data_IF_829364828790
#
_entry.id   IF_829364828790
#
_cell.length_a   1.000
_cell.length_b   1.000
_cell.length_c   1.000
_cell.angle_alpha   90.00
_cell.angle_beta   90.00
_cell.angle_gamma   90.00
#
_symmetry.space_group_name_H-M   'P 1'
#
loop_
_entity.id
_entity.type
_entity.pdbx_description
1 polymer ?
#
# COMPACT_ATOMS: atom_id res chain seq x y z
N UNK A 1 13.37 -7.29 -7.51
CA UNK A 1 11.89 -6.34 -6.96
C UNK A 1 11.00 -7.72 -6.89
N UNK A 2 10.08 -7.95 -6.32
CA UNK A 2 8.89 -8.76 -6.48
C UNK A 2 7.28 -8.15 -7.52
N UNK A 3 7.36 -7.27 -8.04
CA UNK A 3 6.52 -6.50 -8.71
C UNK A 3 6.55 -7.06 -10.06
N UNK A 4 5.43 -7.57 -10.73
CA UNK A 4 5.53 -8.24 -12.13
C UNK A 4 5.83 -7.99 -13.37
N UNK A 5 6.59 -8.07 -14.52
CA UNK A 5 7.68 -7.75 -15.67
C UNK A 5 6.47 -6.86 -16.09
N UNK A 6 5.47 -7.61 -16.32
CA UNK A 6 3.42 -6.86 -16.64
C UNK A 6 3.58 -5.93 -16.16
N UNK A 7 3.42 -5.53 -15.23
CA UNK A 7 3.04 -4.57 -14.01
C UNK A 7 4.15 -3.18 -14.50
N UNK A 8 5.30 -3.60 -13.83
CA UNK A 8 6.65 -2.67 -14.49
C UNK A 8 6.73 -2.13 -15.67
N UNK A 9 6.62 -3.51 -16.85
CA UNK A 9 6.00 -2.17 -18.21
C UNK A 9 5.10 -1.71 -18.18
N UNK A 10 3.92 -1.62 -17.84
CA UNK A 10 3.03 -0.83 -17.69
C UNK A 10 3.13 0.74 -16.82
N UNK A 11 3.71 0.33 -16.02
CA UNK A 11 3.72 1.83 -14.83
C UNK A 11 4.91 2.72 -15.87
N UNK A 12 5.72 1.93 -16.42
CA UNK A 12 7.04 2.64 -17.04
C UNK A 12 6.81 3.25 -18.05
N UNK A 13 6.11 2.49 -19.01
CA UNK A 13 5.18 3.09 -20.05
C UNK A 13 4.24 3.89 -19.80
N UNK A 14 3.53 4.49 -18.71
CA UNK A 14 2.52 4.99 -18.79
C UNK A 14 3.46 6.83 -17.78
N UNK A 15 4.36 6.31 -17.31
CA UNK A 15 5.16 7.51 -16.55
C UNK A 15 6.21 7.98 -17.86
N UNK A 16 6.87 7.28 -19.04
CA UNK A 16 7.34 7.84 -20.10
C UNK A 16 6.25 8.73 -21.10
N UNK A 17 4.83 8.45 -21.05
CA UNK A 17 3.95 9.06 -21.62
C UNK A 17 3.42 10.34 -20.82
N UNK A 18 3.29 10.18 -19.11
CA UNK A 18 3.08 11.64 -18.31
C UNK A 18 4.34 12.34 -18.53
N UNK A 19 5.29 11.89 -18.97
CA UNK A 19 6.64 13.01 -19.32
C UNK A 19 6.54 13.53 -20.56
N UNK A 20 6.33 12.86 -21.88
CA UNK A 20 6.26 13.14 -22.68
C UNK A 20 5.38 14.22 -23.09
N UNK A 21 4.06 14.38 -22.33
CA UNK A 21 2.82 15.14 -22.49
C UNK A 21 3.27 16.48 -21.46
N UNK A 22 4.57 16.47 -20.81
CA UNK A 22 4.64 17.62 -20.12
C UNK A 22 3.94 17.78 -18.72
N UNK A 23 3.60 16.64 -18.02
CA UNK A 23 2.65 16.72 -16.97
C UNK A 23 3.43 16.75 -15.86
N UNK A 24 3.67 17.95 -14.94
CA UNK A 24 4.49 17.79 -13.50
C UNK A 24 4.16 17.00 -12.73
N UNK A 25 2.56 16.69 -12.59
CA UNK A 25 1.78 16.08 -11.45
C UNK A 25 0.91 15.07 -12.18
N UNK A 26 1.28 13.55 -12.00
CA UNK A 26 0.85 12.42 -12.57
C UNK A 26 0.40 11.17 -11.11
N UNK A 27 -0.91 10.72 -11.19
CA UNK A 27 -0.85 9.52 -10.03
C UNK A 27 -0.56 8.10 -10.71
N UNK A 28 0.23 7.33 -9.61
CA UNK A 28 1.00 6.16 -10.15
C UNK A 28 -0.50 5.18 -9.58
N UNK A 29 -0.19 5.62 -8.36
CA UNK A 29 -1.77 4.40 -7.43
C UNK A 29 -3.04 4.99 -7.26
N UNK A 30 -4.01 4.62 -7.44
CA UNK A 30 -5.68 5.30 -6.59
C UNK A 30 -5.61 4.53 -6.03
N UNK A 31 -5.67 5.43 -4.57
CA UNK A 31 -5.97 4.07 -3.38
C UNK A 31 -7.44 4.72 -3.27
N UNK A 32 -8.11 3.70 -3.73
CA UNK A 32 -9.75 3.61 -3.69
C UNK A 32 -10.25 3.37 -1.98
N UNK A 33 -11.01 3.78 -1.86
CA UNK A 33 -11.51 3.42 -0.21
C UNK A 33 -13.03 3.44 -0.52
N UNK A 34 -13.84 2.15 -0.96
CA UNK A 34 -15.25 2.10 -1.29
C UNK A 34 -15.95 2.49 0.07
N UNK A 35 -14.89 1.83 0.81
CA UNK A 35 -16.22 2.02 2.00
C UNK A 35 -15.26 2.27 3.41
N UNK A 36 -15.33 2.58 4.22
CA UNK A 36 -15.15 3.14 5.78
C UNK A 36 -15.48 1.99 7.06
N UNK A 37 -16.59 1.25 6.83
CA UNK A 37 -16.47 0.32 7.77
C UNK A 37 -15.83 -0.70 7.86
N UNK A 38 -15.14 -1.13 8.90
CA UNK A 38 -14.58 -2.23 9.76
C UNK A 38 -14.85 -3.42 10.33
N UNK A 39 -14.53 -4.15 10.25
CA UNK A 39 -14.61 -5.94 11.15
C UNK A 39 -13.58 -5.86 12.50
N UNK A 40 -12.69 -4.86 12.32
CA UNK A 40 -11.36 -4.64 13.22
C UNK A 40 -11.40 -3.36 13.90
N UNK A 41 -11.00 -2.75 14.77
CA UNK A 41 -10.52 -1.80 15.67
C UNK A 41 -9.39 -1.65 15.76
N UNK A 42 -8.01 -2.01 14.87
CA UNK A 42 -6.89 -1.86 14.95
C UNK A 42 -6.52 -0.55 15.91
N UNK A 43 -5.04 -0.55 16.07
CA UNK A 43 -4.71 0.10 17.37
C UNK A 43 -3.86 1.53 16.67
N UNK A 44 -3.23 1.31 15.75
CA UNK A 44 -2.37 2.02 14.41
C UNK A 44 -3.86 2.96 13.30
N UNK A 45 -5.19 2.42 13.33
CA UNK A 45 -6.25 3.24 12.57
C UNK A 45 -6.67 4.04 13.02
N UNK A 46 -6.46 5.69 12.17
CA UNK A 46 -7.47 6.58 12.31
C UNK A 46 -8.50 6.56 11.25
N UNK A 47 -8.71 5.68 10.42
CA UNK A 47 -9.93 6.02 9.52
C UNK A 47 -11.28 5.24 9.46
N UNK A 48 -11.20 4.60 10.32
CA UNK A 48 -12.47 4.35 11.37
C UNK A 48 -13.59 4.95 12.38
N UNK A 49 -12.76 6.13 12.69
CA UNK A 49 -12.89 7.52 13.59
C UNK A 49 -14.22 7.95 13.17
N UNK A 50 -15.22 7.91 12.54
CA UNK A 50 -16.43 8.39 11.74
C UNK A 50 -17.82 7.98 12.79
N UNK A 51 -18.97 8.45 12.50
CA UNK A 51 -19.98 8.31 13.11
C UNK A 51 -21.14 7.25 12.11
N UNK A 52 -21.22 6.46 12.77
CA UNK A 52 -22.15 5.32 12.14
C UNK A 52 -22.94 5.47 10.43
N UNK A 53 -23.35 6.56 10.17
CA UNK A 53 -23.96 6.59 8.51
C UNK A 53 -23.27 6.78 8.20
N UNK A 54 -21.62 7.63 8.26
CA UNK A 54 -20.90 7.94 7.28
C UNK A 54 -19.68 6.60 7.51
N UNK A 55 -19.95 5.49 8.33
CA UNK A 55 -19.50 4.36 7.98
C UNK A 55 -20.09 3.71 6.85
N UNK A 56 -21.07 3.67 6.88
CA UNK A 56 -22.39 2.55 6.42
C UNK A 56 -22.01 3.21 4.76
N UNK A 57 -21.30 4.55 4.65
CA UNK A 57 -22.28 4.91 3.19
C UNK A 57 -20.80 3.83 2.23
N UNK A 58 -21.34 3.67 1.24
CA UNK A 58 -20.83 2.54 0.04
C UNK A 58 -21.12 3.48 -1.12
N UNK A 59 -19.71 2.82 -1.56
CA UNK A 59 -19.48 3.43 -3.65
C UNK A 59 -19.95 2.32 -4.29
N UNK A 60 -20.58 3.38 -4.95
CA UNK A 60 -21.16 1.94 -6.25
C UNK A 60 -20.06 1.09 -7.30
N UNK A 61 -19.88 0.18 -7.99
CA UNK A 61 -19.22 -0.52 -8.37
C UNK A 61 -19.26 0.48 -9.76
N UNK A 62 -19.70 1.57 -10.29
CA UNK A 62 -19.84 2.72 -11.56
C UNK A 62 -19.04 3.91 -10.91
N UNK A 63 -19.60 4.32 -9.64
CA UNK A 63 -18.45 5.36 -8.54
C UNK A 63 -17.01 4.96 -8.61
N UNK A 64 -16.77 3.94 -8.56
CA UNK A 64 -15.55 3.16 -8.45
C UNK A 64 -14.77 3.22 -9.34
N UNK A 65 -15.52 2.54 -10.84
CA UNK A 65 -14.78 2.53 -11.97
C UNK A 65 -14.56 4.16 -12.78
N UNK A 66 -15.79 4.87 -12.65
CA UNK A 66 -15.51 6.47 -13.23
C UNK A 66 -14.05 6.82 -12.28
N UNK A 67 -14.18 6.79 -10.66
CA UNK A 67 -13.49 7.50 -9.84
C UNK A 67 -11.33 6.47 -11.05
N UNK A 68 -11.19 5.31 -10.89
CA UNK A 68 -10.29 5.18 -11.71
C UNK A 68 -10.26 5.40 -13.23
N UNK A 69 -11.38 5.54 -13.97
CA UNK A 69 -10.85 6.07 -15.23
C UNK A 69 -10.57 7.75 -15.27
N UNK A 70 -10.98 8.60 -14.20
CA UNK A 70 -11.14 10.13 -13.96
C UNK A 70 -9.44 10.15 -13.51
N UNK A 71 -8.88 9.19 -12.45
CA UNK A 71 -7.29 9.39 -12.14
C UNK A 71 -6.73 9.03 -12.99
N UNK A 72 -7.05 7.90 -13.69
CA UNK A 72 -6.19 7.53 -14.79
C UNK A 72 -4.48 6.63 -14.72
N UNK A 73 -4.65 6.60 -13.29
CA UNK A 73 -3.36 5.86 -12.14
C UNK A 73 -3.59 4.22 -13.63
N UNK A 74 -2.25 3.74 -13.20
CA UNK A 74 -2.52 2.31 -13.81
C UNK A 74 -2.40 1.28 -12.80
N UNK A 75 -2.03 1.35 -11.12
CA UNK A 75 -1.96 0.64 -10.61
C UNK A 75 -3.76 1.02 -9.68
N UNK A 76 -4.59 0.44 -8.79
CA UNK A 76 -5.65 0.64 -8.35
C UNK A 76 -5.27 -0.10 -6.92
N UNK A 77 -5.13 0.35 -5.59
CA UNK A 77 -4.95 -0.21 -4.55
C UNK A 77 -6.56 0.07 -3.75
N UNK A 78 -7.02 -1.36 -3.63
CA UNK A 78 -8.36 -1.00 -3.26
C UNK A 78 -8.37 -1.25 -1.78
N UNK A 79 -8.67 -0.11 -0.65
CA UNK A 79 -8.62 -0.14 0.59
C UNK A 79 -9.61 0.52 0.95
N UNK A 80 -9.58 0.91 2.18
CA UNK A 80 -10.71 1.91 3.62
C UNK A 80 -10.72 0.91 4.65
N UNK A 81 -11.74 0.86 5.13
CA UNK A 81 -12.18 0.26 6.10
C UNK A 81 -11.66 -1.37 5.72
N UNK A 82 -12.82 -2.47 5.59
CA UNK A 82 -12.37 -3.51 5.18
C UNK A 82 -13.36 -4.31 3.88
N UNK A 83 -12.61 -3.72 2.69
CA UNK A 83 -13.16 -3.91 1.57
C UNK A 83 -14.13 -5.17 1.09
N UNK A 84 -13.68 -6.39 2.07
CA UNK A 84 -14.90 -7.52 2.02
C UNK A 84 -15.89 -6.85 3.13
N UNK A 85 -16.04 -6.41 3.34
CA UNK A 85 -17.58 -6.05 3.89
C UNK A 85 -18.44 -5.47 3.05
N UNK A 86 -17.59 -4.75 1.58
CA UNK A 86 -18.62 -4.48 0.67
C UNK A 86 -19.48 -5.75 -0.13
N UNK A 87 -20.76 -5.35 -0.33
CA UNK A 87 -21.96 -6.64 -1.11
C UNK A 87 -21.23 -6.51 -2.64
N UNK A 88 -20.54 -5.71 -2.62
CA UNK A 88 -20.37 -5.85 -4.38
C UNK A 88 -18.94 -5.72 -4.66
N UNK A 89 -17.78 -6.41 -3.77
CA UNK A 89 -16.70 -6.07 -4.04
C UNK A 89 -16.04 -6.83 -5.11
N UNK A 90 -16.59 -7.65 -5.39
CA UNK A 90 -16.53 -8.69 -6.64
C UNK A 90 -16.73 -8.13 -7.80
N UNK A 91 -17.81 -7.24 -8.50
CA UNK A 91 -18.08 -6.46 -8.98
C UNK A 91 -17.12 -5.46 -9.32
N UNK A 92 -16.99 -4.47 -8.19
CA UNK A 92 -15.66 -3.25 -8.48
C UNK A 92 -14.37 -4.03 -9.16
N UNK A 93 -14.47 -5.21 -8.38
CA UNK A 93 -12.95 -6.08 -8.39
C UNK A 93 -12.77 -6.51 -10.17
N UNK A 94 -13.91 -6.82 -10.33
CA UNK A 94 -14.00 -7.42 -12.11
C UNK A 94 -14.29 -6.18 -12.51
N UNK A 95 -14.33 -5.17 -12.65
CA UNK A 95 -14.68 -3.98 -13.60
C UNK A 95 -13.24 -3.61 -14.08
N UNK A 96 -12.63 -3.31 -12.81
CA UNK A 96 -11.11 -2.97 -12.53
C UNK A 96 -10.24 -3.50 -13.24
N UNK A 97 -10.26 -4.82 -13.26
CA UNK A 97 -9.60 -6.43 -14.16
C UNK A 97 -9.72 -5.89 -15.17
N UNK A 98 -11.17 -5.75 -16.04
CA UNK A 98 -11.40 -5.68 -17.41
C UNK A 98 -10.77 -4.28 -17.92
N UNK A 99 -10.73 -2.82 -17.16
CA UNK A 99 -10.33 -2.08 -17.35
C UNK A 99 -8.33 -2.17 -17.62
N UNK A 100 -7.78 -3.69 -17.35
CA UNK A 100 -6.53 -3.65 -16.85
C UNK A 100 -5.52 -2.74 -15.82
N UNK A 101 -6.31 -2.58 -14.78
CA UNK A 101 -5.98 -2.02 -13.88
C UNK A 101 -5.15 -2.91 -13.10
N UNK A 102 -3.92 -2.22 -12.47
CA UNK A 102 -3.01 -3.86 -11.59
C UNK A 102 -4.39 -3.11 -10.58
N UNK A 103 -4.92 -4.36 -10.05
CA UNK A 103 -5.94 -4.31 -8.80
C UNK A 103 -4.71 -4.94 -7.42
N UNK A 104 -4.68 -3.97 -6.69
CA UNK A 104 -4.43 -4.94 -5.30
C UNK A 104 -5.50 -4.75 -4.34
N UNK A 105 -5.94 -6.00 -3.80
CA UNK A 105 -7.65 -6.10 -3.10
C UNK A 105 -6.59 -6.26 -1.74
N UNK A 106 -6.77 -5.15 -0.47
CA UNK A 106 -6.48 -4.50 0.71
C UNK A 106 -7.22 -5.60 1.74
N UNK A 107 -7.06 -6.48 2.48
CA UNK A 107 -7.62 -7.02 3.29
C UNK A 107 -6.86 -7.52 4.43
N UNK A 108 -7.89 -7.39 6.02
CA UNK A 108 -7.34 -8.25 7.13
C UNK A 108 -7.92 -9.80 6.99
N UNK A 109 -8.46 -10.13 6.29
CA UNK A 109 -8.34 -11.91 5.66
C UNK A 109 -9.72 -12.11 6.54
N UNK A 110 -9.85 -11.37 7.84
CA UNK A 110 -11.12 -12.49 8.41
C UNK A 110 -12.15 -13.15 7.60
N UNK A 111 -12.32 -12.54 6.12
CA UNK A 111 -13.64 -12.74 5.10
C UNK A 111 -12.75 -13.14 3.92
N UNK A 112 -12.13 -13.41 3.93
CA UNK A 112 -10.81 -13.90 2.66
C UNK A 112 -11.40 -14.99 2.00
N UNK A 113 -11.83 -16.25 3.12
CA UNK A 113 -12.08 -17.06 2.41
C UNK A 113 -13.57 -17.41 1.67
N UNK A 114 -14.55 -16.64 2.74
CA UNK A 114 -15.86 -16.66 2.43
C UNK A 114 -15.91 -15.82 0.74
N UNK A 115 -15.00 -15.16 0.27
CA UNK A 115 -14.60 -14.52 -1.20
C UNK A 115 -14.17 -14.85 -1.84
N UNK A 116 -13.04 -15.87 -1.72
CA UNK A 116 -12.32 -16.35 -2.82
C UNK A 116 -12.60 -16.61 -3.71
N UNK A 117 -14.29 -17.41 -3.43
CA UNK A 117 -14.82 -18.32 -4.69
C UNK A 117 -15.48 -17.46 -5.40
N UNK A 118 -15.85 -16.19 -5.31
CA UNK A 118 -16.83 -15.33 -5.81
C UNK A 118 -15.60 -14.34 -6.87
N UNK A 119 -14.26 -14.64 -6.25
CA UNK A 119 -13.30 -13.48 -7.30
C UNK A 119 -12.22 -14.40 -8.20
N UNK A 120 -12.09 -14.16 -9.21
CA UNK A 120 -11.49 -15.07 -10.28
C UNK A 120 -10.07 -14.42 -10.31
N UNK A 121 -9.15 -15.73 -10.55
CA UNK A 121 -7.61 -15.24 -10.51
C UNK A 121 -7.31 -14.31 -11.63
N UNK A 122 -6.23 -13.41 -11.71
CA UNK A 122 -5.89 -12.82 -12.94
C UNK A 122 -4.63 -12.33 -12.72
N UNK A 123 -3.80 -11.95 -13.61
CA UNK A 123 -2.65 -11.13 -13.86
C UNK A 123 -2.51 -9.31 -13.68
N UNK A 124 -3.63 -9.07 -13.41
CA UNK A 124 -4.06 -7.81 -13.10
C UNK A 124 -4.54 -7.69 -11.96
N UNK A 125 -4.92 -8.77 -10.64
CA UNK A 125 -5.48 -9.11 -9.24
C UNK A 125 -3.83 -9.25 -8.66
N UNK A 126 -4.24 -8.65 -7.33
CA UNK A 126 -3.07 -9.33 -5.90
C UNK A 126 -4.29 -9.22 -5.16
N UNK A 127 -3.84 -10.32 -4.28
CA UNK A 127 -4.79 -10.00 -2.99
C UNK A 127 -3.49 -9.66 -2.00
N UNK A 128 -3.74 -8.65 -1.26
CA UNK A 128 -2.83 -7.83 -0.22
C UNK A 128 -3.35 -7.99 1.09
N UNK A 129 -2.62 -8.73 1.88
CA UNK A 129 -3.24 -9.18 3.06
C UNK A 129 -2.09 -8.65 3.68
N UNK A 130 -2.96 -7.92 5.17
CA UNK A 130 -2.68 -7.30 5.93
C UNK A 130 -1.74 -8.15 7.31
N UNK A 131 -0.57 -7.89 7.79
CA UNK A 131 -0.08 -8.41 8.57
C UNK A 131 1.32 -7.98 9.55
N UNK A 132 1.29 -7.24 10.45
CA UNK A 132 1.98 -6.12 11.29
C UNK A 132 3.40 -7.32 12.04
N UNK A 133 2.66 -8.42 12.69
CA UNK A 133 3.49 -9.59 13.16
C UNK A 133 3.59 -10.93 13.18
N UNK A 134 4.07 -11.89 13.36
CA UNK A 134 3.67 -12.92 13.84
C UNK A 134 2.77 -12.95 15.11
N UNK A 135 2.03 -14.46 15.39
CA UNK A 135 0.83 -14.27 16.09
C UNK A 135 0.38 -13.25 16.90
N UNK A 136 1.08 -13.33 18.21
CA UNK A 136 0.86 -12.35 19.03
C UNK A 136 1.25 -10.96 19.26
N UNK A 137 1.88 -10.69 18.25
CA UNK A 137 2.03 -9.25 17.52
C UNK A 137 1.14 -8.87 16.80
N UNK A 138 0.40 -9.44 16.01
CA UNK A 138 -0.18 -9.28 14.88
C UNK A 138 -1.90 -9.24 15.63
N UNK A 139 -2.28 -10.53 16.60
CA UNK A 139 -3.55 -10.05 17.23
C UNK A 139 -3.34 -9.14 17.88
N UNK A 140 -2.34 -8.28 18.89
CA UNK A 140 -2.06 -7.57 19.23
C UNK A 140 -2.44 -6.04 18.77
N UNK A 141 -1.92 -6.32 17.56
CA UNK A 141 -2.26 -4.48 16.75
C UNK A 141 -3.74 -4.59 16.25
N UNK A 142 -4.14 -5.61 15.69
CA UNK A 142 -5.25 -5.52 14.94
C UNK A 142 -6.65 -5.54 16.67
N UNK A 143 -6.23 -5.52 17.66
CA UNK A 143 -7.05 -5.67 19.05
C UNK A 143 -8.18 -7.21 19.27
N UNK A 144 -7.92 -7.99 18.48
CA UNK A 144 -8.43 -9.56 18.49
C UNK A 144 -7.85 -10.60 18.56
N UNK A 145 -7.86 -11.76 18.94
CA UNK A 145 -7.00 -12.80 19.06
C UNK A 145 -7.53 -13.74 17.78
N UNK A 146 -6.75 -14.35 17.71
CA UNK A 146 -7.02 -15.55 15.98
C UNK A 146 -7.01 -14.86 14.94
N UNK A 147 -6.48 -13.34 14.42
CA UNK A 147 -6.51 -12.85 13.40
C UNK A 147 -5.76 -13.81 12.31
N UNK A 148 -4.55 -13.62 12.90
CA UNK A 148 -3.24 -14.15 12.59
C UNK A 148 -3.66 -15.65 12.07
N UNK A 149 -4.24 -16.65 12.27
CA UNK A 149 -4.56 -17.78 12.00
C UNK A 149 -5.36 -17.89 10.71
N UNK A 150 -6.53 -16.61 10.60
CA UNK A 150 -7.50 -16.21 9.79
C UNK A 150 -6.47 -16.16 8.30
N UNK A 151 -5.43 -15.20 8.67
CA UNK A 151 -4.88 -14.26 7.99
C UNK A 151 -4.10 -15.41 7.19
N UNK A 152 -3.00 -15.95 7.58
CA UNK A 152 -2.64 -17.54 7.55
C UNK A 152 -3.29 -18.29 6.49
N UNK A 153 -4.62 -19.22 7.06
CA UNK A 153 -5.45 -19.86 5.97
C UNK A 153 -5.34 -19.01 4.91
N UNK A 154 -6.38 -18.07 4.66
CA UNK A 154 -6.45 -17.38 3.78
C UNK A 154 -5.88 -17.18 2.77
N UNK A 155 -4.27 -16.75 3.48
CA UNK A 155 -3.09 -16.64 2.17
C UNK A 155 -3.06 -18.06 1.73
N UNK A 156 -3.45 -19.21 2.58
CA UNK A 156 -2.80 -20.70 1.81
C UNK A 156 -4.06 -20.73 1.04
N UNK A 157 -5.01 -20.43 0.92
CA UNK A 157 -6.62 -20.94 0.43
C UNK A 157 -6.34 -20.04 -0.36
N UNK A 158 -5.93 -19.08 -1.02
CA UNK A 158 -5.48 -17.88 -1.70
C UNK A 158 -4.55 -18.37 -3.17
N UNK A 159 -3.52 -18.67 -2.57
CA UNK A 159 -2.43 -19.41 -3.50
C UNK A 159 -2.76 -20.68 -3.79
N UNK A 160 -3.61 -21.95 -2.93
CA UNK A 160 -3.93 -23.14 -3.40
C UNK A 160 -5.12 -22.69 -4.83
N UNK A 161 -5.85 -21.29 -5.11
CA UNK A 161 -6.39 -21.29 -6.11
C UNK A 161 -6.00 -20.37 -7.63
N UNK A 162 -4.66 -20.10 -7.05
CA UNK A 162 -3.63 -19.51 -8.55
C UNK A 162 -3.50 -17.88 -7.86
N UNK A 163 -4.27 -17.39 -7.21
CA UNK A 163 -4.54 -16.26 -6.91
C UNK A 163 -2.68 -15.31 -6.79
N UNK A 164 -2.40 -14.49 -6.89
CA UNK A 164 -1.14 -13.68 -6.47
C UNK A 164 -1.35 -12.99 -5.14
N UNK A 165 -0.79 -13.46 -4.17
CA UNK A 165 -0.88 -13.36 -3.05
C UNK A 165 0.48 -11.90 -2.34
N UNK A 166 0.54 -10.86 -1.92
CA UNK A 166 1.06 -9.93 -1.27
C UNK A 166 0.60 -9.81 -0.01
N UNK A 167 1.54 -9.53 0.95
CA UNK A 167 1.64 -8.96 2.18
C UNK A 167 1.78 -7.71 2.46
N UNK A 168 0.80 -6.61 3.38
CA UNK A 168 1.40 -5.35 3.66
C UNK A 168 1.68 -5.36 5.81
N UNK A 169 2.95 -5.09 5.51
CA UNK A 169 3.43 -4.76 7.15
C UNK A 169 3.24 -3.35 7.46
N UNK A 170 3.10 -2.93 8.66
CA UNK A 170 3.24 -1.77 9.43
C UNK A 170 3.73 -1.94 10.42
N UNK A 171 5.19 -1.44 10.57
CA UNK A 171 6.64 -1.57 11.14
C UNK A 171 6.22 -0.08 12.47
N UNK A 172 5.63 -0.65 13.71
CA UNK A 172 5.48 0.31 14.83
C UNK A 172 6.37 0.66 16.11
N UNK A 173 6.32 0.90 16.83
CA UNK A 173 7.53 0.68 18.14
C UNK A 173 7.81 -0.47 18.75
N UNK A 174 6.36 -1.15 18.86
CA UNK A 174 6.79 -2.68 19.64
C UNK A 174 7.09 -3.33 18.43
N UNK A 175 7.39 -3.31 17.25
CA UNK A 175 7.72 -4.00 16.14
C UNK A 175 9.29 -3.95 15.99
N UNK A 176 9.94 -5.23 16.90
CA UNK A 176 11.41 -5.44 17.31
C UNK A 176 12.24 -5.76 15.87
N UNK A 177 12.70 -5.19 15.55
CA UNK A 177 14.03 -5.79 14.65
C UNK A 177 14.16 -7.52 13.60
N UNK A 178 13.97 -8.23 14.66
CA UNK A 178 14.19 -9.54 14.73
C UNK A 178 13.07 -10.24 14.86
N UNK A 179 11.78 -9.54 15.05
CA UNK A 179 10.63 -10.34 15.30
C UNK A 179 9.99 -9.71 13.72
N UNK A 180 10.61 -8.97 12.81
CA UNK A 180 10.31 -8.24 11.77
C UNK A 180 10.93 -9.04 10.73
N UNK A 181 11.91 -9.40 10.96
CA UNK A 181 12.86 -10.32 9.99
C UNK A 181 12.63 -12.15 10.62
N UNK A 182 11.81 -12.47 11.63
CA UNK A 182 11.17 -13.62 12.08
C UNK A 182 9.91 -13.84 10.71
N UNK A 183 8.99 -12.69 10.59
CA UNK A 183 8.15 -12.40 10.20
C UNK A 183 8.09 -12.64 8.51
N UNK A 184 8.77 -11.62 8.05
CA UNK A 184 9.20 -11.96 6.55
C UNK A 184 10.25 -12.99 6.22
N UNK A 185 10.79 -13.91 7.24
CA UNK A 185 10.92 -15.44 6.56
C UNK A 185 10.04 -16.11 7.05
N UNK A 186 8.76 -15.90 7.85
CA UNK A 186 7.87 -16.86 7.36
C UNK A 186 6.68 -16.54 6.08
N UNK A 187 6.84 -15.77 5.78
CA UNK A 187 5.94 -14.83 4.87
C UNK A 187 6.75 -15.35 3.21
N UNK A 188 8.41 -15.71 3.54
CA UNK A 188 8.88 -16.09 2.41
C UNK A 188 9.04 -17.44 1.89
N UNK A 189 8.85 -18.38 3.42
CA UNK A 189 9.85 -19.26 3.17
C UNK A 189 8.60 -20.52 3.55
N UNK A 190 7.80 -20.00 4.63
CA UNK A 190 6.13 -21.12 4.78
C UNK A 190 5.05 -20.75 3.95
N UNK A 191 4.61 -19.48 3.77
CA UNK A 191 3.71 -19.20 2.94
C UNK A 191 4.12 -18.56 1.95
N UNK A 192 5.36 -18.52 1.41
CA UNK A 192 5.57 -18.34 0.11
C UNK A 192 4.94 -16.91 -0.89
N UNK A 193 4.20 -15.81 -0.12
CA UNK A 193 4.15 -15.09 -0.80
C UNK A 193 5.02 -14.85 -1.99
N UNK A 194 4.32 -13.91 -2.81
CA UNK A 194 4.82 -13.51 -4.19
C UNK A 194 5.34 -12.28 -3.75
N UNK A 195 4.58 -11.37 -3.07
CA UNK A 195 5.91 -10.00 -2.18
C UNK A 195 5.20 -9.48 -1.22
N UNK A 196 5.99 -8.38 -0.61
CA UNK A 196 6.01 -7.66 0.46
C UNK A 196 6.02 -6.14 0.30
N UNK A 197 4.80 -5.71 1.11
CA UNK A 197 4.83 -4.42 1.30
C UNK A 197 5.74 -3.98 2.38
N UNK A 198 6.51 -3.07 2.92
CA UNK A 198 6.65 -2.61 4.24
C UNK A 198 6.21 -1.02 4.58
N UNK A 199 5.97 -0.53 5.75
CA UNK A 199 5.69 0.87 5.29
C UNK A 199 5.93 1.15 7.43
N UNK A 200 6.75 2.11 7.57
CA UNK A 200 6.17 2.79 8.62
C UNK A 200 4.87 3.29 8.88
N UNK A 201 4.32 3.26 10.33
CA UNK A 201 3.43 3.23 10.85
C UNK A 201 3.24 4.68 10.83
N UNK A 202 2.49 5.60 10.62
CA UNK A 202 1.62 7.29 10.32
C UNK A 202 1.40 7.54 11.51
N UNK A 203 1.55 8.20 12.36
CA UNK A 203 1.26 9.05 13.72
C UNK A 203 0.08 9.08 13.22
N UNK A 204 -1.31 8.83 13.45
CA UNK A 204 -2.68 9.47 12.86
C UNK A 204 -2.72 10.12 14.34
N UNK A 205 -3.51 11.46 14.03
CA UNK A 205 -3.57 12.49 15.20
C UNK A 205 -4.81 11.88 15.99
N UNK A 206 -5.59 10.73 15.21
CA UNK A 206 -7.14 9.86 15.44
C UNK A 206 -7.17 8.54 15.86
N UNK A 207 -5.50 7.82 15.71
CA UNK A 207 -5.23 6.56 15.93
C UNK A 207 -5.43 6.46 17.73
N UNK A 208 -6.04 5.49 17.97
CA UNK A 208 -6.18 5.16 19.16
C UNK A 208 -5.35 4.98 20.11
N UNK A 209 -4.35 4.78 20.12
CA UNK A 209 -3.04 4.43 20.92
C UNK A 209 -1.61 5.57 19.80
N UNK A 210 -1.00 6.53 20.48
CA UNK A 210 -0.43 7.48 19.89
C UNK A 210 1.48 6.65 20.67
N UNK A 211 1.07 5.91 21.68
CA UNK A 211 2.71 5.04 21.70
C UNK A 211 3.40 4.13 20.99
N UNK A 212 2.08 3.73 19.68
CA UNK A 212 3.11 2.60 18.77
C UNK A 212 3.58 3.39 17.69
N UNK A 213 3.62 4.67 17.76
CA UNK A 213 4.63 5.43 16.41
C UNK A 213 5.98 6.08 17.05
N UNK A 214 6.87 5.29 15.97
CA UNK A 214 8.10 6.25 16.08
C UNK A 214 8.82 7.43 15.41
N UNK A 215 9.50 8.16 16.04
CA UNK A 215 9.69 9.43 15.53
C UNK A 215 10.65 8.85 14.23
N UNK A 216 10.86 9.79 13.40
CA UNK A 216 12.21 9.30 12.31
C UNK A 216 12.90 8.72 12.34
N UNK A 217 13.96 9.84 13.28
CA UNK A 217 15.08 9.22 13.81
C UNK A 217 15.34 7.70 14.07
N UNK A 218 14.27 6.88 15.21
CA UNK A 218 13.78 5.78 15.87
C UNK A 218 13.35 5.03 14.41
N UNK A 219 12.55 5.67 13.56
CA UNK A 219 12.25 4.36 12.50
C UNK A 219 13.27 4.26 11.22
N UNK A 220 13.95 5.08 11.40
CA UNK A 220 15.49 5.14 10.48
C UNK A 220 16.11 3.84 11.15
N UNK A 221 16.82 3.84 12.51
CA UNK A 221 17.34 2.89 13.34
C UNK A 221 17.08 1.85 13.06
N UNK A 222 15.40 1.65 13.20
CA UNK A 222 14.86 0.02 13.02
C UNK A 222 15.07 -0.14 11.77
N UNK A 223 14.57 0.38 10.73
CA UNK A 223 14.93 -0.22 9.23
C UNK A 223 16.44 0.03 8.89
N UNK A 224 17.35 0.48 9.13
CA UNK A 224 18.67 0.02 9.13
C UNK A 224 19.13 -1.39 9.85
N UNK A 225 18.16 -1.97 11.15
CA UNK A 225 18.47 -2.99 11.19
C UNK A 225 17.94 -4.14 10.79
N UNK A 226 16.75 -3.49 10.49
CA UNK A 226 15.83 -4.69 9.49
C UNK A 226 16.82 -5.01 8.10
N UNK A 227 16.82 -4.15 7.69
CA UNK A 227 17.56 -4.11 6.02
C UNK A 227 19.19 -4.54 6.64
N UNK A 228 19.82 -4.67 7.38
CA UNK A 228 21.09 -4.99 7.78
C UNK A 228 21.22 -6.47 7.64
N UNK A 229 20.24 -7.44 7.94
CA UNK A 229 20.15 -8.72 8.20
C UNK A 229 20.16 -9.68 6.76
N UNK A 230 21.76 -10.44 6.92
CA UNK A 230 21.55 -11.28 5.72
C UNK A 230 20.82 -11.82 4.97
N UNK A 231 19.26 -12.31 5.66
CA UNK A 231 18.40 -12.65 4.72
C UNK A 231 17.81 -11.21 4.11
N UNK A 232 18.04 -10.51 4.03
CA UNK A 232 17.39 -9.52 3.58
C UNK A 232 17.50 -9.13 2.05
N UNK A 233 18.59 -9.87 1.21
CA UNK A 233 19.18 -9.84 0.09
C UNK A 233 17.95 -10.96 -0.64
N UNK A 234 17.26 -11.87 0.42
CA UNK A 234 16.48 -13.04 -0.36
C UNK A 234 14.79 -12.33 -0.10
N UNK A 235 14.71 -11.51 0.97
CA UNK A 235 13.26 -10.85 0.97
C UNK A 235 12.34 -10.09 -0.55
N UNK A 236 11.72 -10.24 -0.98
CA UNK A 236 11.14 -10.10 -2.06
C UNK A 236 10.09 -8.73 -1.56
N UNK A 237 10.59 -7.25 -1.42
CA UNK A 237 10.09 -6.38 -1.52
C UNK A 237 9.19 -6.02 -2.32
N UNK A 238 8.12 -4.98 -2.72
CA UNK A 238 7.00 -4.52 -3.83
C UNK A 238 7.74 -3.09 -3.95
N UNK A 239 9.29 -2.80 -3.27
CA UNK A 239 9.62 -1.12 -3.07
C UNK A 239 10.49 -0.98 -4.29
N UNK A 240 10.37 -0.17 -4.50
CA UNK A 240 11.62 0.20 -5.64
C UNK A 240 13.19 0.40 -4.38
N UNK A 241 14.31 -0.24 -4.59
CA UNK A 241 15.75 -0.04 -4.07
C UNK A 241 15.76 1.47 -3.58
N UNK A 242 15.51 2.68 -4.34
CA UNK A 242 15.32 3.69 -3.59
C UNK A 242 14.93 4.14 -2.65
N UNK A 243 13.36 3.72 -2.52
CA UNK A 243 12.57 3.64 -1.14
C UNK A 243 13.13 2.95 -0.18
N UNK A 244 13.63 1.86 -0.30
CA UNK A 244 14.16 1.30 0.83
C UNK A 244 15.51 1.60 1.31
N UNK A 245 16.60 2.20 0.47
CA UNK A 245 17.25 3.36 0.75
C UNK A 245 17.03 4.35 1.70
N UNK A 246 15.82 4.89 1.52
CA UNK A 246 15.26 6.29 1.94
C UNK A 246 14.74 5.58 3.58
N UNK A 247 14.14 4.71 3.86
CA UNK A 247 14.02 4.15 5.47
C UNK A 247 14.97 3.77 5.73
N UNK A 248 16.21 3.38 5.05
CA UNK A 248 17.41 3.72 6.04
C UNK A 248 18.04 4.72 5.87
N UNK A 249 17.71 6.17 5.55
CA UNK A 249 18.49 7.32 5.72
C UNK A 249 19.59 7.67 4.90
N UNK A 250 19.72 6.26 3.87
CA UNK A 250 20.40 6.61 3.12
C UNK A 250 20.57 7.70 2.05
N UNK A 251 19.50 8.17 1.80
CA UNK A 251 18.85 8.96 0.82
C UNK A 251 17.90 9.76 1.39
N UNK A 252 17.66 11.07 1.18
CA UNK A 252 17.01 12.13 1.32
C UNK A 252 16.01 12.01 0.32
N UNK A 253 14.44 12.08 -0.02
CA UNK A 253 13.35 12.31 -0.74
C UNK A 253 12.34 13.05 0.15
N UNK A 254 11.63 13.84 -1.06
CA UNK A 254 10.13 14.60 -0.69
C UNK A 254 9.16 13.97 -0.93
N UNK A 255 8.66 14.36 0.06
CA UNK A 255 7.34 13.74 -0.11
C UNK A 255 6.25 14.19 -1.51
N UNK A 256 5.89 13.11 -2.58
CA UNK A 256 4.72 13.08 -3.77
C UNK A 256 3.44 12.72 -3.68
N UNK A 257 2.66 12.63 -2.46
CA UNK A 257 1.29 12.50 -1.99
C UNK A 257 0.44 12.58 -3.52
N UNK A 258 0.58 13.12 -4.59
CA UNK A 258 -0.21 13.70 -5.35
C UNK A 258 0.02 12.20 -6.50
N UNK A 259 1.23 11.33 -6.28
CA UNK A 259 1.49 10.16 -6.50
C UNK A 259 0.28 8.90 -6.32
N UNK A 260 -0.48 9.55 -5.17
CA UNK A 260 -1.31 8.28 -4.84
C UNK A 260 -2.37 8.86 -4.29
N UNK A 261 -3.39 9.46 -4.99
CA UNK A 261 -4.46 10.17 -4.60
C UNK A 261 -5.77 9.58 -3.89
N UNK A 262 -6.22 9.58 -3.42
CA UNK A 262 -6.86 8.75 -2.67
C UNK A 262 -8.86 8.95 -2.88
N UNK A 263 -9.71 8.09 -3.79
CA UNK A 263 -11.13 8.28 -3.79
C UNK A 263 -11.99 7.84 -2.30
N UNK A 264 -12.64 8.29 -1.69
CA UNK A 264 -13.31 7.94 -0.72
C UNK A 264 -14.47 7.66 -0.60
N UNK A 265 -15.77 7.12 -0.03
CA UNK A 265 -17.05 7.93 0.00
C UNK A 265 -17.45 9.16 -0.10
N UNK A 266 -16.63 10.11 1.00
CA UNK A 266 -16.96 11.74 0.77
C UNK A 266 -16.21 12.96 -0.33
N UNK A 267 -15.40 11.93 -1.18
CA UNK A 267 -14.78 12.73 -2.28
C UNK A 267 -13.55 12.05 -2.87
N UNK A 268 -12.87 13.05 -3.55
CA UNK A 268 -11.69 12.78 -3.56
C UNK A 268 -10.86 13.90 -2.41
N UNK A 269 -10.40 13.27 -1.56
CA UNK A 269 -9.53 13.38 0.07
C UNK A 269 -8.16 14.28 -0.46
N UNK A 270 -8.67 15.40 0.51
CA UNK A 270 -7.16 16.50 0.20
C UNK A 270 -6.63 16.73 1.60
N UNK A 271 -5.37 16.76 1.62
CA UNK A 271 -4.14 16.56 0.59
C UNK A 271 -3.70 15.41 0.38
N UNK A 272 -3.72 14.81 1.16
CA UNK A 272 -3.20 13.09 1.23
C UNK A 272 -4.21 11.74 1.80
N UNK A 273 -3.57 10.79 1.36
CA UNK A 273 -3.58 9.07 1.98
C UNK A 273 -4.23 9.17 4.11
N UNK A 274 -3.38 10.16 4.19
CA UNK A 274 -2.80 9.84 5.21
C UNK A 274 -3.56 11.17 5.88
N UNK A 275 -3.76 12.41 5.59
CA UNK A 275 -4.30 13.52 5.91
C UNK A 275 -6.01 13.80 5.15
N UNK A 276 -6.33 14.46 6.31
CA UNK A 276 -7.43 14.78 5.69
C UNK A 276 -8.29 16.37 6.30
N UNK A 277 -7.87 17.44 5.28
CA UNK A 277 -7.90 18.62 5.37
C UNK A 277 -9.48 19.04 4.37
N UNK A 278 -10.13 17.91 3.69
CA UNK A 278 -10.98 18.06 3.21
C UNK A 278 -11.43 17.25 2.03
N UNK A 279 -12.69 17.43 1.15
CA UNK A 279 -12.84 16.55 0.21
C UNK A 279 -13.39 17.23 -0.96
N UNK A 280 -13.09 16.64 -2.39
CA UNK A 280 -13.05 17.90 -3.30
C UNK A 280 -14.01 16.59 -4.41
N UNK A 281 -14.69 17.45 -5.52
CA UNK A 281 -15.52 16.67 -6.46
C UNK A 281 -14.84 15.50 -7.85
N UNK A 282 -13.67 16.42 -7.98
CA UNK A 282 -13.05 15.86 -9.07
C UNK A 282 -11.67 15.58 -8.74
N UNK A 283 -11.18 14.61 -9.56
CA UNK A 283 -9.76 14.24 -9.81
C UNK A 283 -8.86 15.77 -10.13
N UNK A 284 -9.53 16.32 -11.02
CA UNK A 284 -8.73 17.75 -11.45
C UNK A 284 -8.59 19.11 -10.72
N UNK A 285 -9.63 19.14 -9.62
CA UNK A 285 -9.72 19.77 -8.38
C UNK A 285 -8.81 19.31 -7.71
N UNK A 286 -8.71 18.26 -7.15
CA UNK A 286 -7.66 17.42 -6.08
C UNK A 286 -5.80 17.95 -7.07
N UNK A 287 -5.68 17.59 -8.20
CA UNK A 287 -4.37 17.95 -8.45
C UNK A 287 -3.87 19.46 -8.86
N UNK A 288 -5.22 20.03 -9.14
CA UNK A 288 -4.69 21.26 -9.82
C UNK A 288 -4.81 22.31 -8.69
N UNK A 289 -6.01 22.42 -7.32
CA UNK A 289 -6.18 22.94 -6.41
C UNK A 289 -5.71 23.37 -5.42
N UNK A 290 -4.85 21.67 -4.85
CA UNK A 290 -4.09 21.18 -4.10
C UNK A 290 -2.71 22.24 -3.83
N UNK A 291 -2.76 22.87 -2.88
CA UNK A 291 -1.08 23.75 -2.63
C UNK A 291 -0.05 22.41 -2.10
N UNK A 292 0.60 21.51 -3.02
CA UNK A 292 1.22 20.37 -2.70
C UNK A 292 2.29 21.30 -1.99
N UNK A 293 2.69 21.81 -2.26
CA UNK A 293 4.04 22.63 -2.13
C UNK A 293 3.74 22.95 -0.73
N UNK A 294 3.07 23.18 0.12
CA UNK A 294 2.69 23.00 1.38
C UNK A 294 3.25 21.74 2.46
N UNK A 295 2.73 20.88 1.90
CA UNK A 295 2.82 19.34 2.71
C UNK A 295 4.68 18.52 2.31
N UNK A 296 4.82 17.57 3.05
CA UNK A 296 6.09 17.30 3.31
C UNK A 296 6.63 17.59 4.29
N UNK A 297 8.26 16.58 4.39
CA UNK A 297 9.22 16.90 5.44
C UNK A 297 9.51 18.30 5.47
N UNK A 298 9.46 18.92 6.45
CA UNK A 298 10.12 19.92 6.77
C UNK A 298 9.39 21.58 6.19
N UNK A 299 8.21 21.15 5.73
CA UNK A 299 6.98 22.02 4.60
C UNK A 299 5.73 21.91 6.22
N UNK A 300 5.22 21.07 6.36
CA UNK A 300 4.29 20.72 7.28
C UNK A 300 4.39 19.76 8.95
N UNK A 301 4.10 20.23 10.27
CA UNK A 301 4.45 19.75 11.05
C UNK A 301 3.89 18.40 10.89
N UNK A 302 2.63 18.12 10.62
CA UNK A 302 1.68 16.85 10.46
C UNK A 302 2.42 15.95 9.68
N UNK A 303 4.05 15.89 8.66
CA UNK A 303 4.29 15.34 8.30
C UNK A 303 6.32 15.24 8.66
N UNK A 304 6.24 15.47 9.56
CA UNK A 304 7.50 15.36 10.21
C UNK A 304 7.96 14.10 10.34
N UNK A 305 7.40 12.87 10.75
CA UNK A 305 7.79 11.46 11.47
C UNK A 305 7.34 10.47 10.09
N UNK A 306 6.52 11.20 9.04
CA UNK A 306 6.16 10.87 8.20
C UNK A 306 7.58 10.07 7.12
N UNK A 307 7.01 8.86 7.01
CA UNK A 307 7.62 7.84 5.95
C UNK A 307 7.03 6.83 5.32
N UNK A 308 5.83 7.35 4.96
CA UNK A 308 5.24 6.26 4.75
C UNK A 308 4.99 5.78 3.03
N UNK A 309 5.00 4.65 2.63
CA UNK A 309 5.01 4.42 2.05
C UNK A 309 4.22 5.03 0.88
N UNK A 310 3.18 5.25 0.73
CA UNK A 310 2.07 5.86 0.18
C UNK A 310 2.91 7.32 -0.25
N UNK A 311 3.64 8.26 0.13
CA UNK A 311 3.70 9.39 -0.12
C UNK A 311 5.14 9.19 -0.87
N UNK A 312 6.08 8.44 -0.54
CA UNK A 312 7.56 8.57 -1.10
C UNK A 312 7.79 7.51 -2.40
N UNK A 313 7.01 6.27 -2.22
CA UNK A 313 7.46 5.65 -3.51
C UNK A 313 6.97 6.23 -4.50
N UNK A 314 6.28 6.85 -4.83
CA UNK A 314 5.95 7.94 -5.94
C UNK A 314 7.16 8.67 -6.25
N UNK A 315 7.83 9.21 -5.47
CA UNK A 315 9.08 10.15 -5.37
C UNK A 315 10.25 9.42 -6.05
N UNK A 316 10.31 7.72 -5.43
CA UNK A 316 11.23 6.68 -5.36
C UNK A 316 11.21 6.33 -7.19
N UNK A 317 10.17 5.86 -7.21
CA UNK A 317 9.91 5.48 -8.77
C UNK A 317 9.98 6.75 -9.96
N UNK A 318 9.90 7.48 -10.01
CA UNK A 318 10.12 8.86 -10.51
C UNK A 318 11.53 9.35 -10.46
N UNK A 319 12.32 8.87 -9.62
CA UNK A 319 13.84 9.29 -9.59
C UNK A 319 14.63 8.09 -10.31
N UNK A 320 14.14 7.22 -10.27
CA UNK A 320 14.40 6.08 -10.77
C UNK A 320 14.66 5.79 -11.85
N UNK A 321 13.37 6.19 -12.68
CA UNK A 321 12.88 6.55 -14.19
C UNK A 321 13.81 8.05 -14.74
N UNK A 322 14.17 8.68 -13.60
CA UNK A 322 14.83 10.25 -14.23
C UNK A 322 16.15 9.63 -14.60
N UNK A 323 16.82 8.69 -13.91
CA UNK A 323 18.48 8.59 -13.88
C UNK A 323 18.32 7.35 -14.34
N UNK A 324 19.29 7.27 -15.55
CA UNK A 324 19.54 5.98 -16.57
C UNK A 324 20.25 4.65 -15.77
N UNK A 325 21.19 5.20 -14.61
CA UNK A 325 22.00 4.36 -13.84
C UNK A 325 20.92 3.69 -12.59
N UNK A 326 20.08 4.43 -12.34
CA UNK A 326 18.96 3.95 -11.38
C UNK A 326 18.41 2.83 -11.90
N UNK A 327 17.77 3.38 -13.28
CA UNK A 327 16.60 2.41 -14.24
C UNK A 327 17.69 0.82 -14.13
N UNK A 328 18.91 1.48 -14.63
CA UNK A 328 19.63 -0.15 -14.60
C UNK A 328 19.34 -1.18 -13.36
N UNK A 329 20.10 -0.40 -11.83
CA UNK A 329 19.88 -0.95 -10.83
C UNK A 329 18.70 -1.35 -10.34
N UNK A 330 17.53 -1.05 -10.89
CA UNK A 330 16.39 -1.38 -11.00
C UNK A 330 15.78 -2.80 -11.62
N UNK A 331 16.32 -2.69 -12.66
CA UNK A 331 16.03 -3.56 -14.02
C UNK A 331 16.68 -4.70 -13.23
N UNK A 332 17.99 -4.64 -12.65
CA UNK A 332 18.73 -5.71 -12.10
C UNK A 332 18.42 -6.54 -10.96
N UNK A 333 17.81 -5.83 -10.40
CA UNK A 333 17.09 -6.27 -8.90
C UNK A 333 15.79 -7.16 -9.38
N UNK A 334 15.09 -6.94 -10.26
CA UNK A 334 13.46 -7.22 -11.37
C UNK A 334 14.30 -8.52 -11.74
N UNK A 335 15.41 -8.51 -12.34
CA UNK A 335 16.22 -9.90 -13.34
C UNK A 335 16.89 -11.03 -12.29
N UNK A 336 16.95 -10.83 -11.28
CA UNK A 336 17.69 -11.28 -10.21
C UNK A 336 17.14 -12.25 -9.27
N UNK A 337 15.31 -11.71 -9.19
CA UNK A 337 14.59 -12.87 -8.61
C UNK A 337 13.79 -13.78 -9.82
N UNK A 338 14.39 -13.70 -11.18
CA UNK A 338 14.09 -14.75 -12.26
C UNK A 338 15.13 -16.15 -11.96
N UNK A 339 16.35 -16.00 -11.26
CA UNK A 339 17.31 -16.98 -11.22
C UNK A 339 17.36 -17.76 -9.90
N UNK A 340 16.04 -17.61 -8.87
CA UNK A 340 15.53 -18.35 -7.73
C UNK A 340 14.17 -19.59 -8.28
N UNK A 341 14.10 -19.42 -9.30
CA UNK A 341 12.80 -20.34 -10.46
C UNK A 341 13.56 -21.45 -11.02
N UNK A 342 14.54 -22.22 -11.04
CA UNK A 342 15.36 -23.24 -11.42
C UNK A 342 14.92 -24.23 -10.56
#
# INVERSE_FOLDING_TARGET
MGIPTSQALAVATYILRQRLKGRKRYPLVLMLEPLWRCNLECAGCGKIQHPDHILDMRLTPEECWAAAEECGAPVVSIAGGEPLIHPEIDRIVEGLVERKKYVYLCTNAILLERWLPKLKPSKYLTISVHLDGLRELHDAMVDRKGVFDKAVAGIREAKRRGFRVSTNTTVYADSSPDQMRELFNFLMDDLRVDGMMVSPGYDYPKAPNQSVFLRRPEMIATFRKILSFPEAKRWRFFHTPAFLEFLQGKRAMQCTAWGNPTRTVLGWQRPCYLISDGYVKSFAELIDDTEWDRYGYGRDARCTNCMAHCGYEATAVRETIASPLEGIRAAISTIGARESHA
#
